data_IF_476871710240
#
_entry.id   IF_476871710240
#
_cell.length_a   1.000
_cell.length_b   1.000
_cell.length_c   1.000
_cell.angle_alpha   90.00
_cell.angle_beta   90.00
_cell.angle_gamma   90.00
#
_symmetry.space_group_name_H-M   'P 1'
#
loop_
_entity.id
_entity.type
_entity.pdbx_description
1 polymer ?
#
# COMPACT_ATOMS: atom_id res chain seq x y z
N UNK A 1 -12.83 -54.18 64.86
CA UNK A 1 -12.44 -54.19 63.29
C UNK A 1 -12.88 -52.81 62.40
N UNK A 2 -11.66 -52.26 61.63
CA UNK A 2 -11.78 -51.60 61.18
C UNK A 2 -12.59 -50.16 60.89
N UNK A 3 -12.07 -49.51 59.95
CA UNK A 3 -11.33 -48.63 59.59
C UNK A 3 -11.31 -46.72 59.27
N UNK A 4 -10.67 -45.69 59.96
CA UNK A 4 -10.59 -44.50 59.25
C UNK A 4 -10.36 -44.22 58.08
N UNK A 5 -11.14 -43.28 57.30
CA UNK A 5 -10.50 -42.32 56.25
C UNK A 5 -11.21 -41.16 56.20
N UNK A 6 -10.01 -40.57 56.33
CA UNK A 6 -10.63 -38.47 55.78
C UNK A 6 -10.64 -38.18 54.44
N UNK A 7 -11.59 -37.61 53.98
CA UNK A 7 -11.72 -37.60 52.90
C UNK A 7 -11.18 -35.60 52.97
N UNK A 8 -10.01 -35.03 52.36
CA UNK A 8 -9.98 -34.13 51.70
C UNK A 8 -10.33 -33.59 50.91
N UNK A 9 -11.08 -32.20 50.26
CA UNK A 9 -11.88 -31.66 49.18
C UNK A 9 -10.43 -31.55 48.51
N UNK A 10 -10.23 -31.93 46.79
CA UNK A 10 -9.26 -31.47 46.28
C UNK A 10 -9.49 -30.11 45.40
N UNK A 11 -8.90 -29.18 45.52
CA UNK A 11 -9.01 -27.64 45.05
C UNK A 11 -9.01 -28.31 43.49
N UNK A 12 -9.99 -28.35 42.83
CA UNK A 12 -10.07 -28.10 41.12
C UNK A 12 -9.35 -26.49 40.63
N UNK A 13 -8.36 -26.50 40.61
CA UNK A 13 -7.86 -25.25 39.71
C UNK A 13 -8.56 -25.37 38.40
N UNK A 14 -9.30 -24.36 38.27
CA UNK A 14 -10.28 -23.66 36.84
C UNK A 14 -8.85 -23.51 35.89
N UNK A 15 -8.71 -23.94 35.18
CA UNK A 15 -7.85 -23.39 33.91
C UNK A 15 -8.48 -22.72 33.38
N UNK A 16 -8.78 -21.56 33.39
CA UNK A 16 -9.14 -20.61 32.59
C UNK A 16 -8.64 -20.99 30.65
N UNK A 17 -9.26 -21.61 30.20
CA UNK A 17 -8.53 -21.90 28.69
C UNK A 17 -9.82 -20.41 28.24
N UNK A 18 -8.40 -19.39 27.88
CA UNK A 18 -8.67 -18.28 26.99
C UNK A 18 -8.77 -18.91 25.68
N UNK A 19 -9.90 -19.46 24.97
CA UNK A 19 -9.45 -20.03 23.57
C UNK A 19 -9.67 -18.31 23.01
N UNK A 20 -8.03 -18.20 22.31
CA UNK A 20 -7.83 -17.55 21.24
C UNK A 20 -8.77 -17.81 19.94
N UNK A 21 -9.67 -16.99 19.54
CA UNK A 21 -10.79 -17.57 18.29
C UNK A 21 -9.62 -17.39 17.32
N UNK A 22 -9.61 -19.16 17.07
CA UNK A 22 -8.67 -19.30 15.66
C UNK A 22 -9.78 -18.94 14.41
N UNK A 23 -9.68 -18.51 13.45
CA UNK A 23 -10.54 -18.25 12.32
C UNK A 23 -9.84 -19.05 11.37
N UNK A 24 -10.92 -19.07 10.43
CA UNK A 24 -10.82 -19.57 9.01
C UNK A 24 -9.49 -20.29 8.93
N UNK A 25 -8.94 -21.24 8.96
CA UNK A 25 -7.57 -21.73 8.72
C UNK A 25 -6.19 -21.86 9.87
N UNK A 26 -6.97 -21.15 10.51
CA UNK A 26 -6.01 -21.79 11.72
C UNK A 26 -5.43 -20.07 12.90
N UNK A 27 -5.38 -19.26 11.45
CA UNK A 27 -5.29 -17.85 11.79
C UNK A 27 -5.75 -17.34 13.09
N UNK A 28 -4.88 -16.68 13.92
CA UNK A 28 -5.89 -16.19 15.02
C UNK A 28 -5.58 -14.47 14.80
N UNK A 29 -7.20 -14.39 15.22
CA UNK A 29 -7.80 -13.01 14.73
C UNK A 29 -8.02 -12.21 15.66
N UNK A 30 -7.47 -11.21 15.45
CA UNK A 30 -7.88 -10.10 16.55
C UNK A 30 -8.95 -9.16 16.21
N UNK A 31 -9.50 -8.33 17.14
CA UNK A 31 -10.60 -7.95 17.50
C UNK A 31 -10.62 -6.16 17.19
N UNK A 32 -9.14 -5.72 17.48
CA UNK A 32 -9.18 -4.14 16.89
C UNK A 32 -9.22 -3.63 15.20
N UNK A 33 -10.68 -3.80 15.22
CA UNK A 33 -11.59 -3.60 13.98
C UNK A 33 -11.67 -1.79 13.93
N UNK A 34 -11.83 -1.47 15.41
CA UNK A 34 -12.44 0.42 15.42
C UNK A 34 -10.85 0.66 15.57
N UNK A 35 -9.70 0.17 16.02
CA UNK A 35 -8.17 1.04 16.19
C UNK A 35 -7.71 0.99 15.21
N UNK A 36 -8.17 -0.11 14.03
CA UNK A 36 -6.96 0.18 13.09
C UNK A 36 -7.78 1.33 12.04
N UNK A 37 -6.22 2.22 11.46
CA UNK A 37 -6.36 3.10 10.61
C UNK A 37 -5.75 3.18 9.34
N UNK A 38 -5.56 1.98 9.43
CA UNK A 38 -5.02 1.46 7.84
C UNK A 38 -5.35 -0.19 7.35
N UNK A 39 -5.42 -0.75 6.41
CA UNK A 39 -5.19 -1.65 6.32
C UNK A 39 -4.24 -2.23 4.83
N UNK A 40 -3.60 -3.61 5.39
CA UNK A 40 -2.45 -4.39 4.34
C UNK A 40 -2.99 -5.66 4.35
N UNK A 41 -2.32 -6.42 3.01
CA UNK A 41 -2.31 -7.79 3.18
C UNK A 41 -1.85 -8.10 3.30
N UNK A 42 -1.53 -9.82 4.16
CA UNK A 42 0.19 -10.24 4.31
C UNK A 42 -0.62 -11.94 4.73
N UNK A 43 0.60 -12.38 4.01
CA UNK A 43 0.18 -14.13 4.23
C UNK A 43 0.70 -14.39 5.45
N UNK A 44 -0.22 -14.74 5.96
CA UNK A 44 -0.49 -15.41 7.43
C UNK A 44 -0.52 -17.27 7.19
N UNK A 45 0.34 -17.87 7.74
CA UNK A 45 0.19 -19.34 7.92
C UNK A 45 -0.48 -19.95 6.34
N UNK A 46 0.07 -19.09 5.87
CA UNK A 46 -0.07 -19.78 4.09
C UNK A 46 -1.52 -18.94 3.60
N UNK A 47 -2.63 -18.38 3.72
CA UNK A 47 -3.58 -17.62 4.28
C UNK A 47 -3.38 -16.26 3.73
N UNK A 48 -3.92 -15.32 2.57
CA UNK A 48 -4.43 -14.23 2.37
C UNK A 48 -5.07 -13.57 3.64
N UNK A 49 -4.35 -12.44 4.20
CA UNK A 49 -5.40 -11.90 5.43
C UNK A 49 -5.08 -10.29 5.31
N UNK A 50 -6.08 -9.77 5.58
CA UNK A 50 -6.32 -8.51 5.87
C UNK A 50 -5.98 -8.04 7.67
N UNK A 51 -5.01 -7.47 7.45
CA UNK A 51 -4.21 -6.72 8.68
C UNK A 51 -4.77 -5.59 8.74
N UNK A 52 -5.35 -5.48 9.93
CA UNK A 52 -5.56 -3.94 10.60
C UNK A 52 -4.28 -3.08 11.33
N UNK A 53 -3.73 -2.32 11.27
CA UNK A 53 -2.48 -1.50 11.36
C UNK A 53 -3.33 0.15 12.75
N UNK A 54 -3.00 -0.35 13.50
CA UNK A 54 -3.48 0.62 14.95
C UNK A 54 -2.19 1.20 14.82
N UNK A 55 -1.95 2.62 14.52
CA UNK A 55 -0.94 3.36 14.42
C UNK A 55 -0.55 4.07 15.41
N UNK A 56 -1.82 4.47 16.52
CA UNK A 56 -1.52 5.12 17.50
C UNK A 56 -0.73 4.18 19.02
N UNK A 57 -1.67 3.27 18.68
CA UNK A 57 -1.33 1.49 19.90
C UNK A 57 0.37 1.32 19.58
N UNK A 58 0.63 0.97 17.80
CA UNK A 58 1.72 0.59 17.23
C UNK A 58 1.49 -0.96 17.80
N UNK A 59 0.69 -1.43 17.19
CA UNK A 59 0.15 -3.13 16.73
C UNK A 59 -0.57 -3.06 15.44
N UNK A 60 -0.27 -4.20 14.85
CA UNK A 60 -1.16 -4.88 14.01
C UNK A 60 -1.83 -5.85 14.28
N UNK A 61 -2.71 -6.47 14.04
CA UNK A 61 -3.97 -7.77 14.30
C UNK A 61 -3.82 -8.14 12.84
N UNK A 62 -4.19 -9.59 12.39
CA UNK A 62 -5.32 -10.21 11.41
C UNK A 62 -6.77 -9.92 11.82
N UNK A 63 -7.50 -9.53 10.63
CA UNK A 63 -8.54 -9.03 11.24
C UNK A 63 -9.21 -10.00 10.07
N UNK A 64 -9.68 -10.60 9.51
CA UNK A 64 -10.40 -11.45 8.49
C UNK A 64 -9.39 -11.91 7.43
N UNK A 65 -9.97 -13.13 7.12
CA UNK A 65 -9.20 -14.35 6.35
C UNK A 65 -10.15 -13.93 5.19
N UNK A 66 -9.15 -13.82 3.99
CA UNK A 66 -9.66 -13.59 2.40
C UNK A 66 -10.21 -14.78 1.94
N UNK A 67 -11.02 -15.28 1.46
CA UNK A 67 -11.83 -16.10 1.27
C UNK A 67 -11.05 -17.05 -0.20
N UNK A 68 -10.38 -17.74 0.01
CA UNK A 68 -9.51 -18.60 -1.28
C UNK A 68 -10.70 -19.50 -2.02
N UNK A 69 -10.56 -19.44 -3.38
CA UNK A 69 -10.81 -20.37 -4.21
C UNK A 69 -9.75 -21.16 -5.01
N UNK A 70 -9.93 -22.37 -5.72
CA UNK A 70 -9.77 -23.19 -6.47
C UNK A 70 -9.34 -22.17 -8.04
N UNK A 71 -9.65 -21.22 -8.15
CA UNK A 71 -8.97 -21.01 -9.22
C UNK A 71 -8.02 -19.28 -9.04
N UNK A 72 -7.99 -18.79 -7.75
CA UNK A 72 -7.44 -17.98 -7.43
C UNK A 72 -5.67 -17.94 -8.02
N UNK A 73 -5.27 -17.19 -7.74
CA UNK A 73 -3.42 -16.90 -8.66
C UNK A 73 -3.18 -16.54 -7.30
N UNK A 74 -1.41 -16.81 -7.26
CA UNK A 74 -0.29 -16.05 -6.88
C UNK A 74 0.59 -15.37 -7.59
N UNK A 75 0.33 -15.46 -9.23
CA UNK A 75 1.18 -14.97 -9.82
C UNK A 75 1.14 -13.26 -9.78
N UNK A 76 0.19 -12.95 -9.37
CA UNK A 76 -0.49 -11.75 -9.27
C UNK A 76 -0.64 -11.75 -7.62
N UNK A 77 -0.07 -10.18 -7.11
CA UNK A 77 -0.24 -10.12 -5.63
C UNK A 77 -1.90 -9.57 -5.03
N UNK A 78 -2.50 -9.96 -4.65
CA UNK A 78 -4.10 -9.30 -4.09
C UNK A 78 -3.81 -7.75 -3.77
N UNK A 79 -4.78 -7.24 -4.56
CA UNK A 79 -4.77 -5.66 -4.07
C UNK A 79 -5.30 -4.88 -2.83
N UNK A 80 -5.07 -4.26 -2.24
CA UNK A 80 -6.36 -3.48 -0.97
C UNK A 80 -6.03 -2.11 -1.21
N UNK A 81 -7.28 -0.95 -1.69
CA UNK A 81 -6.82 0.38 -1.49
C UNK A 81 -8.10 0.82 -1.06
N UNK A 82 -7.88 2.31 -0.13
CA UNK A 82 -9.24 2.94 0.46
C UNK A 82 -9.39 3.94 -0.82
N UNK A 83 -10.96 4.02 -1.27
CA UNK A 83 -11.53 4.71 -2.48
C UNK A 83 -11.80 6.11 -1.69
N UNK A 84 -11.92 7.09 -2.19
CA UNK A 84 -12.54 8.77 -1.98
C UNK A 84 -13.30 8.63 -0.85
N UNK A 85 -14.33 7.84 -0.73
CA UNK A 85 -15.40 7.78 0.12
C UNK A 85 -14.94 6.90 1.29
N UNK A 86 -13.85 6.30 1.49
CA UNK A 86 -13.36 5.82 3.12
C UNK A 86 -13.78 4.48 2.96
N UNK A 87 -14.36 3.92 1.81
CA UNK A 87 -14.72 2.55 1.87
C UNK A 87 -13.35 1.96 0.99
N UNK A 88 -13.10 0.81 1.66
CA UNK A 88 -11.63 -0.44 1.58
C UNK A 88 -12.00 -1.37 0.54
N UNK A 89 -11.89 -1.17 -0.57
CA UNK A 89 -11.73 -2.11 -1.37
C UNK A 89 -10.24 -3.37 -1.33
N UNK A 90 -10.34 -4.75 -1.59
CA UNK A 90 -9.79 -5.69 -2.06
C UNK A 90 -10.13 -6.26 -3.00
N UNK A 91 -8.92 -6.76 -4.41
CA UNK A 91 -8.63 -7.40 -5.23
C UNK A 91 -8.43 -8.29 -5.18
N UNK A 92 -8.67 -9.58 -5.44
CA UNK A 92 -7.96 -11.28 -5.76
C UNK A 92 -8.20 -10.99 -7.25
N UNK A 93 -6.85 -11.58 -7.48
CA UNK A 93 -6.76 -12.35 -9.03
C UNK A 93 -7.26 -13.33 -8.87
N UNK A 94 -7.62 -13.95 -10.47
CA UNK A 94 -8.23 -15.17 -10.26
C UNK A 94 -7.45 -15.55 -11.40
N UNK A 95 -6.69 -17.16 -11.87
CA UNK A 95 -6.57 -17.99 -13.36
C UNK A 95 -7.51 -17.87 -14.03
N UNK A 96 -6.98 -18.07 -14.87
CA UNK A 96 -8.04 -19.07 -16.50
C UNK A 96 -8.57 -17.92 -17.59
N UNK A 97 -7.94 -16.15 -16.72
CA UNK A 97 -8.28 -14.82 -17.57
C UNK A 97 -10.00 -14.30 -16.63
N UNK A 98 -10.75 -14.84 -16.08
CA UNK A 98 -12.02 -14.42 -15.70
C UNK A 98 -11.89 -13.13 -14.72
N UNK A 99 -12.76 -12.58 -14.52
CA UNK A 99 -12.64 -11.06 -13.77
C UNK A 99 -11.99 -11.38 -12.20
N UNK A 100 -11.61 -10.23 -11.79
CA UNK A 100 -10.79 -10.50 -10.32
C UNK A 100 -12.22 -10.66 -9.54
N UNK A 101 -11.82 -11.35 -8.14
CA UNK A 101 -12.94 -11.22 -7.04
C UNK A 101 -12.36 -9.74 -6.38
N UNK A 102 -13.65 -9.17 -5.48
CA UNK A 102 -13.60 -7.91 -5.17
C UNK A 102 -14.44 -8.17 -3.91
N UNK A 103 -13.98 -7.14 -2.94
CA UNK A 103 -14.46 -7.27 -1.02
C UNK A 103 -14.79 -6.18 -0.67
N UNK A 104 -15.45 -5.59 -0.32
CA UNK A 104 -15.13 -4.48 0.21
C UNK A 104 -15.49 -4.95 1.95
N UNK A 105 -14.58 -4.33 2.47
CA UNK A 105 -14.22 -4.18 4.39
C UNK A 105 -15.21 -3.60 5.04
N UNK A 106 -15.93 -4.79 5.48
CA UNK A 106 -16.98 -4.36 6.17
C UNK A 106 -16.61 -4.04 7.79
N UNK A 107 -16.33 -2.70 8.51
CA UNK A 107 -15.71 -2.39 10.03
C UNK A 107 -17.19 -2.98 10.61
N UNK A 108 -18.47 -3.14 10.64
CA UNK A 108 -19.21 -3.23 11.41
C UNK A 108 -19.68 -4.43 12.27
N UNK A 109 -19.55 -5.39 10.75
CA UNK A 109 -19.46 -6.64 10.82
C UNK A 109 -18.36 -7.31 10.85
N UNK A 110 -17.57 -7.33 10.71
CA UNK A 110 -16.29 -7.84 10.75
C UNK A 110 -15.87 -8.85 9.50
N UNK A 111 -16.10 -8.41 8.68
CA UNK A 111 -16.29 -9.42 7.33
C UNK A 111 -16.21 -8.71 6.02
N UNK A 112 -15.74 -10.08 5.03
CA UNK A 112 -15.73 -9.03 3.47
C UNK A 112 -17.23 -9.02 3.25
N UNK A 113 -17.33 -8.30 2.26
CA UNK A 113 -19.04 -8.12 1.57
C UNK A 113 -18.34 -8.13 0.10
N UNK A 114 -18.64 -9.35 -0.40
CA UNK A 114 -18.49 -9.92 -1.72
C UNK A 114 -18.80 -9.12 -2.80
N UNK A 115 -18.49 -8.33 -4.16
CA UNK A 115 -19.29 -7.51 -4.47
C UNK A 115 -19.11 -8.67 -6.30
N UNK A 116 -19.58 -8.33 -7.36
CA UNK A 116 -19.63 -8.59 -8.56
C UNK A 116 -18.69 -8.06 -9.43
N UNK A 117 -17.28 -8.72 -9.40
CA UNK A 117 -16.44 -8.35 -10.87
C UNK A 117 -16.51 -8.89 -11.88
N UNK A 118 -16.25 -7.61 -12.85
CA UNK A 118 -16.62 -7.80 -13.97
C UNK A 118 -15.14 -7.54 -14.79
N UNK A 119 -14.07 -7.60 -14.26
CA UNK A 119 -13.00 -7.31 -14.92
C UNK A 119 -11.82 -8.14 -14.57
N UNK A 120 -10.82 -8.64 -15.61
CA UNK A 120 -9.81 -9.49 -15.15
C UNK A 120 -8.44 -8.31 -14.90
N UNK A 121 -7.66 -9.01 -13.72
CA UNK A 121 -6.18 -7.96 -13.22
C UNK A 121 -6.26 -6.81 -13.18
N UNK A 122 -6.42 -6.22 -12.24
CA UNK A 122 -6.29 -4.34 -12.78
C UNK A 122 -5.91 -4.35 -10.86
N UNK A 123 -4.06 -2.69 -10.76
CA UNK A 123 -4.38 -2.10 -9.78
C UNK A 123 -5.58 -1.34 -10.23
N UNK A 124 -6.07 -1.27 -8.56
CA UNK A 124 -6.93 -0.39 -8.59
C UNK A 124 -6.74 0.86 -7.80
N UNK A 125 -6.73 2.00 -8.76
CA UNK A 125 -6.60 3.75 -8.43
C UNK A 125 -7.52 4.63 -8.17
N UNK A 126 -7.55 4.63 -7.05
CA UNK A 126 -8.56 6.09 -6.67
C UNK A 126 -8.38 7.20 -7.26
N UNK A 127 -9.40 7.87 -8.18
CA UNK A 127 -9.41 9.27 -7.86
C UNK A 127 -10.43 9.79 -7.10
N UNK A 128 -10.50 10.50 -7.37
CA UNK A 128 -12.05 11.68 -6.43
C UNK A 128 -13.85 10.64 -6.78
N UNK A 129 -13.84 10.55 -7.53
CA UNK A 129 -15.26 10.15 -8.43
C UNK A 129 -14.99 9.36 -9.29
N UNK A 130 -13.99 8.87 -9.66
CA UNK A 130 -13.49 7.94 -10.67
C UNK A 130 -12.59 7.06 -9.85
N UNK A 131 -12.38 5.51 -10.34
CA UNK A 131 -11.86 4.91 -10.70
C UNK A 131 -10.88 4.46 -11.93
N UNK A 132 -9.64 4.31 -11.68
CA UNK A 132 -8.76 3.80 -12.81
C UNK A 132 -8.45 1.95 -12.20
N UNK A 133 -8.72 1.26 -13.48
CA UNK A 133 -7.94 -0.01 -13.25
C UNK A 133 -6.63 -0.28 -14.49
N UNK A 134 -5.39 -0.20 -13.75
CA UNK A 134 -4.67 -0.76 -14.96
C UNK A 134 -4.37 -1.68 -14.37
N UNK A 135 -3.63 -2.27 -15.40
CA UNK A 135 -3.39 -4.23 -15.58
C UNK A 135 -2.01 -4.03 -14.88
N UNK A 136 -2.12 -5.34 -14.06
CA UNK A 136 -1.02 -5.49 -13.06
C UNK A 136 0.19 -6.67 -13.76
N UNK A 137 0.61 -7.01 -15.17
CA UNK A 137 0.98 -7.54 -15.52
C UNK A 137 1.38 -6.91 -17.51
N UNK A 138 2.19 -6.81 -18.13
CA UNK A 138 2.79 -6.86 -18.89
C UNK A 138 1.78 -7.12 -19.93
N UNK A 139 1.04 -6.10 -20.50
CA UNK A 139 0.24 -6.47 -21.77
C UNK A 139 1.19 -6.88 -22.82
N UNK A 140 1.13 -8.16 -23.44
CA UNK A 140 1.98 -8.53 -25.05
C UNK A 140 1.70 -7.33 -25.58
N UNK A 141 1.26 -6.11 -26.00
CA UNK A 141 0.85 -5.25 -26.94
C UNK A 141 1.05 -4.17 -26.98
N UNK A 142 2.39 -3.71 -26.67
CA UNK A 142 3.18 -2.59 -26.83
C UNK A 142 2.48 -1.55 -25.74
N UNK A 143 1.03 -1.81 -25.72
CA UNK A 143 -0.18 -0.67 -24.98
C UNK A 143 -0.95 -1.32 -23.68
N UNK A 144 -1.07 -0.64 -23.01
CA UNK A 144 -1.76 -1.06 -22.06
C UNK A 144 -2.98 -0.49 -21.64
N UNK A 145 -4.08 -1.44 -21.75
CA UNK A 145 -5.71 -0.60 -21.38
C UNK A 145 -5.84 -0.28 -20.40
N UNK A 146 -6.30 0.72 -20.15
CA UNK A 146 -6.70 1.19 -18.50
C UNK A 146 -8.05 1.64 -18.59
N UNK A 147 -9.05 0.77 -17.52
CA UNK A 147 -10.22 1.34 -17.22
C UNK A 147 -10.18 2.39 -16.44
N UNK A 148 -11.20 3.07 -16.88
CA UNK A 148 -12.10 3.75 -16.07
C UNK A 148 -13.55 3.49 -15.37
N UNK A 149 -13.53 3.32 -14.09
CA UNK A 149 -15.11 3.07 -13.95
C UNK A 149 -15.75 3.95 -12.40
N UNK A 150 -16.76 3.75 -12.91
CA UNK A 150 -17.73 4.72 -11.76
C UNK A 150 -17.09 3.45 -9.90
N UNK A 151 -17.61 4.32 -9.03
CA UNK A 151 -16.71 3.07 -8.05
C UNK A 151 -18.86 2.85 -7.22
N UNK A 152 -19.33 3.77 -8.04
CA UNK A 152 -20.84 3.26 -6.97
C UNK A 152 -21.31 2.07 -7.66
N UNK A 153 -21.43 1.69 -9.06
CA UNK A 153 -21.56 0.73 -9.87
C UNK A 153 -20.55 -0.41 -10.61
N UNK A 154 -19.09 0.03 -10.32
CA UNK A 154 -18.65 -0.59 -11.18
C UNK A 154 -18.23 -1.03 -12.62
N UNK A 155 -19.15 0.70 -13.15
CA UNK A 155 -19.47 0.13 -14.57
C UNK A 155 -18.60 0.68 -15.53
N UNK A 156 -18.03 0.39 -16.59
CA UNK A 156 -16.63 1.01 -17.57
C UNK A 156 -17.31 2.02 -18.02
N UNK A 157 -16.84 3.26 -17.66
CA UNK A 157 -17.30 4.69 -18.08
C UNK A 157 -16.27 4.44 -19.54
N UNK A 158 -15.36 4.26 -19.89
CA UNK A 158 -14.17 4.47 -21.42
C UNK A 158 -13.07 3.35 -20.26
N UNK A 159 -12.10 2.97 -21.65
CA UNK A 159 -10.69 2.59 -21.95
C UNK A 159 -9.66 3.54 -22.63
N UNK A 160 -9.28 3.55 -21.60
CA UNK A 160 -7.91 4.42 -22.32
C UNK A 160 -6.80 3.96 -22.82
N UNK A 161 -6.18 4.07 -23.59
CA UNK A 161 -4.68 3.44 -24.51
C UNK A 161 -3.23 4.07 -24.25
N UNK A 162 -3.19 3.63 -23.17
CA UNK A 162 -1.63 4.32 -22.55
C UNK A 162 -0.49 3.54 -23.53
N UNK A 163 0.82 3.91 -24.67
CA UNK A 163 1.60 3.65 -24.75
C UNK A 163 2.57 2.84 -23.99
N UNK A 164 3.13 1.88 -24.08
CA UNK A 164 4.10 0.52 -23.45
C UNK A 164 3.64 -0.59 -22.38
N UNK A 165 4.12 -1.27 -21.82
CA UNK A 165 3.48 -1.59 -20.50
C UNK A 165 4.21 -0.81 -19.33
N UNK A 166 2.83 -0.90 -18.51
CA UNK A 166 3.41 0.39 -17.53
C UNK A 166 3.76 -0.20 -15.84
N UNK A 167 4.64 0.13 -15.71
CA UNK A 167 5.20 -0.47 -14.71
C UNK A 167 5.48 0.43 -13.04
N UNK A 168 4.97 1.66 -13.35
CA UNK A 168 4.56 2.53 -12.27
C UNK A 168 3.13 2.98 -12.36
N UNK A 169 2.33 2.87 -11.12
CA UNK A 169 1.22 3.81 -11.16
C UNK A 169 0.64 4.42 -9.93
N UNK A 170 0.49 5.54 -9.74
CA UNK A 170 -0.16 6.18 -8.30
C UNK A 170 -1.14 6.97 -8.69
N UNK A 171 -1.88 7.16 -7.65
CA UNK A 171 -2.81 8.50 -7.83
C UNK A 171 -3.55 8.95 -6.15
N UNK A 172 -3.88 9.64 -6.63
CA UNK A 172 -4.70 10.67 -5.78
C UNK A 172 -5.91 11.09 -5.26
N UNK A 173 -6.69 10.42 -4.14
CA UNK A 173 -8.16 10.64 -3.42
C UNK A 173 -8.87 12.15 -4.41
N UNK A 174 -7.83 12.81 -4.22
CA UNK A 174 -8.54 14.06 -4.47
C UNK A 174 -8.40 14.41 -5.78
N UNK A 175 -8.15 13.97 -7.00
CA UNK A 175 -8.53 14.05 -8.35
C UNK A 175 -8.50 13.30 -8.73
N UNK A 176 -9.64 13.06 -9.93
CA UNK A 176 -9.95 12.28 -10.84
C UNK A 176 -8.07 11.56 -12.16
N UNK A 177 -7.14 12.13 -11.90
CA UNK A 177 -6.34 11.94 -12.72
C UNK A 177 -5.56 10.60 -12.25
N UNK A 178 -4.89 9.91 -12.67
CA UNK A 178 -3.75 8.94 -12.79
C UNK A 178 -2.29 9.36 -13.02
N UNK A 179 -1.36 8.77 -12.48
CA UNK A 179 -0.05 9.19 -12.70
C UNK A 179 0.61 7.72 -13.08
N UNK A 180 1.22 7.56 -14.71
CA UNK A 180 1.99 5.96 -15.08
C UNK A 180 3.06 6.69 -15.53
N UNK A 181 3.79 5.51 -15.00
CA UNK A 181 5.20 5.43 -16.06
C UNK A 181 4.93 3.91 -16.99
N UNK A 182 5.56 4.11 -18.02
CA UNK A 182 5.67 3.00 -18.47
C UNK A 182 7.00 2.30 -18.02
N UNK A 183 7.53 1.04 -18.89
CA UNK A 183 8.63 0.16 -18.46
C UNK A 183 10.25 1.16 -19.19
N UNK A 184 9.57 1.64 -20.68
CA UNK A 184 10.66 2.80 -21.34
C UNK A 184 10.85 4.23 -20.12
N UNK A 185 10.59 4.00 -19.34
CA UNK A 185 10.64 5.14 -17.96
C UNK A 185 10.12 6.77 -18.54
N UNK A 186 9.01 6.33 -19.67
CA UNK A 186 8.47 7.31 -20.02
C UNK A 186 6.93 7.63 -18.97
N UNK A 187 6.55 8.86 -18.22
CA UNK A 187 5.99 9.31 -17.29
C UNK A 187 4.72 9.89 -17.78
N UNK A 188 3.35 9.69 -17.42
CA UNK A 188 2.06 10.13 -18.00
C UNK A 188 1.19 10.42 -16.99
N UNK A 189 0.88 11.69 -16.96
CA UNK A 189 -0.14 12.46 -16.20
C UNK A 189 -1.39 11.85 -17.10
N UNK A 190 -2.92 11.08 -16.36
CA UNK A 190 -3.54 10.62 -17.48
C UNK A 190 -5.11 11.14 -16.84
N UNK A 191 -5.87 12.23 -17.15
CA UNK A 191 -7.35 12.62 -16.77
C UNK A 191 -8.06 11.62 -17.32
N UNK A 192 -9.30 10.96 -15.97
CA UNK A 192 -10.13 10.29 -16.05
C UNK A 192 -11.27 10.24 -16.95
N UNK A 193 -11.99 11.76 -16.61
CA UNK A 193 -12.80 12.27 -17.23
C UNK A 193 -12.87 12.57 -19.11
N UNK A 194 -11.71 12.98 -19.46
CA UNK A 194 -11.82 13.10 -21.08
C UNK A 194 -10.84 12.29 -21.66
N UNK A 195 -9.61 11.26 -20.79
CA UNK A 195 -9.09 10.84 -21.07
C UNK A 195 -7.50 11.42 -21.86
N UNK A 196 -7.47 12.46 -21.52
CA UNK A 196 -6.38 13.10 -21.99
C UNK A 196 -5.42 12.58 -20.86
N UNK A 197 -3.83 12.63 -21.97
CA UNK A 197 -2.61 11.82 -21.65
C UNK A 197 -1.58 12.64 -21.86
N UNK A 198 -1.09 13.59 -20.86
CA UNK A 198 -0.06 14.64 -21.17
C UNK A 198 1.22 13.62 -20.51
N UNK A 199 2.09 13.49 -21.85
CA UNK A 199 3.57 13.12 -21.18
C UNK A 199 4.12 14.05 -20.63
N UNK A 200 5.13 13.83 -19.42
CA UNK A 200 5.80 14.74 -18.34
C UNK A 200 7.31 14.40 -18.54
N UNK A 201 8.05 15.36 -19.21
CA UNK A 201 9.41 15.62 -18.94
C UNK A 201 9.74 14.60 -18.27
N UNK A 202 10.80 13.92 -17.98
CA UNK A 202 12.11 13.25 -17.27
C UNK A 202 13.52 13.65 -17.42
N UNK A 203 14.27 13.86 -16.30
CA UNK A 203 15.54 14.56 -17.20
C UNK A 203 16.17 12.64 -17.31
N UNK A 204 16.95 12.67 -18.68
CA UNK A 204 17.55 11.26 -18.81
C UNK A 204 18.76 10.54 -18.10
N UNK A 205 19.17 11.43 -17.11
CA UNK A 205 19.97 10.68 -16.49
C UNK A 205 19.35 10.67 -14.85
N UNK A 206 18.29 10.63 -14.71
CA UNK A 206 17.38 10.33 -13.53
C UNK A 206 16.71 8.68 -13.76
N UNK A 207 17.26 7.76 -12.90
CA UNK A 207 16.45 6.57 -12.78
C UNK A 207 15.66 6.73 -11.97
N UNK A 208 13.88 6.67 -12.76
CA UNK A 208 12.59 6.45 -11.81
C UNK A 208 12.85 5.38 -11.12
N UNK A 209 12.32 5.59 -9.75
CA UNK A 209 12.06 4.58 -8.67
C UNK A 209 11.20 4.30 -8.17
N UNK A 210 9.98 5.55 -7.68
CA UNK A 210 8.83 5.86 -7.48
C UNK A 210 8.14 6.88 -8.18
N UNK A 211 6.75 6.91 -7.91
CA UNK A 211 5.85 7.59 -8.46
C UNK A 211 4.73 8.40 -7.40
N UNK A 212 4.72 9.45 -7.09
CA UNK A 212 3.13 10.36 -6.79
C UNK A 212 2.30 10.97 -7.36
N UNK A 213 0.95 10.74 -7.04
CA UNK A 213 0.19 11.70 -8.05
C UNK A 213 -0.75 12.80 -7.27
N UNK A 214 0.11 13.53 -6.16
CA UNK A 214 -1.05 14.32 -5.50
C UNK A 214 -1.73 15.09 -6.23
N UNK A 215 -2.99 15.83 -6.38
CA UNK A 215 -4.09 16.20 -6.95
C UNK A 215 -4.18 16.21 -8.67
N UNK A 216 -3.40 14.64 -8.87
CA UNK A 216 -3.41 14.91 -10.30
C UNK A 216 -2.05 15.17 -10.77
N UNK A 217 -1.06 15.96 -10.26
CA UNK A 217 -0.07 16.31 -10.26
C UNK A 217 1.51 15.27 -10.53
N UNK A 218 1.77 14.63 -11.31
CA UNK A 218 3.22 13.69 -11.00
C UNK A 218 4.31 14.49 -10.33
N UNK A 219 4.34 13.48 -9.54
CA UNK A 219 5.78 13.54 -8.45
C UNK A 219 6.76 12.04 -9.18
N UNK A 220 7.80 13.00 -9.62
CA UNK A 220 8.66 11.83 -9.97
C UNK A 220 9.62 11.30 -9.21
N UNK A 221 10.20 10.19 -8.47
CA UNK A 221 11.14 10.61 -7.82
C UNK A 221 12.29 9.29 -8.35
N UNK A 222 13.48 9.92 -7.82
CA UNK A 222 14.55 8.63 -8.92
C UNK A 222 16.37 8.92 -8.73
N UNK A 223 16.68 7.84 -8.33
CA UNK A 223 17.96 7.97 -8.10
C UNK A 223 18.91 8.51 -9.43
N UNK A 224 19.77 8.95 -9.06
CA UNK A 224 21.17 9.36 -10.08
C UNK A 224 22.44 8.67 -9.44
N UNK A 225 22.92 8.13 -11.17
CA UNK A 225 24.06 6.76 -10.47
C UNK A 225 25.32 7.09 -9.84
N UNK A 226 25.39 8.04 -9.23
CA UNK A 226 26.68 8.17 -7.77
C UNK A 226 25.73 8.15 -6.52
N UNK A 227 25.60 6.71 -6.09
CA UNK A 227 24.98 6.23 -5.02
C UNK A 227 26.03 6.48 -3.32
N UNK A 228 26.91 7.09 -3.63
CA UNK A 228 28.60 7.48 -3.31
C UNK A 228 28.23 8.49 -2.39
N UNK A 229 28.12 9.04 -0.99
CA UNK A 229 27.92 10.17 -0.88
C UNK A 229 27.02 10.52 0.27
N UNK A 230 27.24 11.60 1.25
CA UNK A 230 25.95 12.10 2.06
C UNK A 230 24.62 11.99 1.60
N UNK A 231 23.42 11.92 1.90
CA UNK A 231 22.25 11.91 1.32
C UNK A 231 21.85 13.15 1.20
N UNK A 232 21.33 13.66 -0.84
CA UNK A 232 20.83 14.61 -0.86
C UNK A 232 19.71 14.54 -1.81
N UNK A 233 18.93 15.70 -1.73
CA UNK A 233 17.92 15.57 -2.27
C UNK A 233 17.39 16.63 -2.75
N UNK A 234 17.28 16.76 -4.31
CA UNK A 234 17.46 18.16 -5.18
C UNK A 234 15.62 18.06 -5.90
N UNK A 235 14.92 19.11 -5.67
CA UNK A 235 14.10 19.18 -6.10
C UNK A 235 13.64 20.22 -7.46
N UNK A 236 13.01 19.58 -8.51
CA UNK A 236 13.25 20.74 -9.36
C UNK A 236 11.54 20.52 -9.65
N UNK A 237 10.87 21.79 -10.12
CA UNK A 237 9.29 22.11 -10.57
C UNK A 237 9.12 22.42 -11.71
N UNK A 238 7.96 21.92 -12.29
CA UNK A 238 7.88 22.82 -13.68
C UNK A 238 6.22 22.69 -13.53
N UNK A 239 5.48 23.32 -14.76
CA UNK A 239 4.28 23.56 -14.89
C UNK A 239 3.04 22.06 -15.21
N UNK A 240 4.22 20.83 -15.46
CA UNK A 240 3.76 19.55 -15.67
C UNK A 240 4.04 18.73 -14.65
N UNK A 241 5.20 18.90 -13.88
CA UNK A 241 5.39 18.37 -12.78
C UNK A 241 6.70 18.44 -11.66
N UNK A 242 6.50 17.49 -10.92
CA UNK A 242 7.47 17.35 -9.76
C UNK A 242 8.67 16.51 -9.90
N UNK A 243 9.87 16.73 -9.64
CA UNK A 243 11.05 16.05 -10.40
C UNK A 243 11.61 16.07 -8.90
N UNK A 244 11.71 14.91 -8.20
CA UNK A 244 12.61 14.96 -6.66
C UNK A 244 14.23 13.57 -7.37
N UNK A 245 15.06 14.26 -7.29
CA UNK A 245 16.57 13.17 -7.75
C UNK A 245 16.92 13.01 -6.30
N UNK A 246 17.84 11.87 -6.14
CA UNK A 246 18.29 11.54 -4.65
C UNK A 246 19.58 11.30 -4.82
N UNK A 247 20.37 11.43 -4.31
CA UNK A 247 21.81 10.90 -4.49
C UNK A 247 22.63 10.50 -3.29
N UNK A 248 23.61 9.36 -2.93
CA UNK A 248 24.05 8.90 -1.57
C UNK A 248 22.81 8.17 -0.74
N UNK A 249 22.09 7.58 -1.84
CA UNK A 249 21.02 6.58 -1.35
C UNK A 249 20.08 5.67 -2.50
N UNK A 250 19.20 4.99 -2.41
CA UNK A 250 18.04 4.57 -3.11
C UNK A 250 16.53 5.21 -2.67
N UNK A 251 15.80 5.46 -3.39
CA UNK A 251 14.43 5.70 -2.89
C UNK A 251 13.51 4.19 -3.25
N UNK A 252 13.12 4.27 -1.56
CA UNK A 252 12.41 2.80 -2.23
C UNK A 252 10.60 2.82 -2.11
N UNK A 253 10.11 4.39 -1.63
CA UNK A 253 9.12 4.54 -1.69
C UNK A 253 8.90 6.18 -1.58
N UNK A 254 8.02 6.70 -2.03
CA UNK A 254 7.33 8.34 -1.96
C UNK A 254 5.72 8.56 -1.78
N UNK A 255 5.27 9.09 -0.72
CA UNK A 255 4.35 9.84 -0.30
C UNK A 255 4.40 11.15 -0.62
N UNK A 256 2.84 11.83 -1.27
CA UNK A 256 2.82 13.10 -1.41
C UNK A 256 1.67 13.37 -0.61
N UNK A 257 1.87 14.74 0.53
CA UNK A 257 0.92 15.51 1.02
C UNK A 257 0.94 16.53 0.32
N UNK A 258 -0.78 17.36 0.45
CA UNK A 258 -0.72 18.26 -0.97
C UNK A 258 0.63 19.76 -0.19
N UNK A 259 0.95 19.60 1.19
CA UNK A 259 2.41 20.17 1.08
C UNK A 259 3.83 19.91 1.13
N UNK A 260 3.37 18.61 1.43
CA UNK A 260 4.86 17.84 1.56
C UNK A 260 5.02 16.77 0.97
N UNK A 261 6.40 16.43 0.23
CA UNK A 261 6.80 14.84 -0.06
C UNK A 261 7.61 14.46 0.97
N UNK A 262 7.39 13.45 1.24
CA UNK A 262 7.92 12.06 1.99
C UNK A 262 8.62 10.96 1.35
N UNK A 263 10.08 10.61 1.49
CA UNK A 263 10.72 10.25 0.75
C UNK A 263 11.07 8.60 1.86
N UNK A 264 10.73 7.38 1.58
CA UNK A 264 12.14 6.62 1.99
C UNK A 264 13.02 6.37 1.07
N UNK A 265 14.18 6.62 1.65
CA UNK A 265 15.51 6.64 0.34
C UNK A 265 16.83 5.30 1.43
N UNK A 266 16.84 4.31 1.40
CA UNK A 266 18.04 3.39 2.05
C UNK A 266 18.91 3.90 2.36
N UNK A 267 19.73 3.95 2.39
CA UNK A 267 21.26 4.45 2.96
C UNK A 267 22.23 2.89 3.49
N UNK A 268 22.61 1.95 2.95
CA UNK A 268 23.18 0.95 3.48
C UNK A 268 22.00 0.07 4.39
N UNK A 269 22.50 0.23 5.50
CA UNK A 269 21.44 -1.32 6.24
C UNK A 269 20.46 -0.24 6.76
N UNK A 270 20.20 1.34 6.63
CA UNK A 270 18.91 1.75 7.25
C UNK A 270 18.31 2.55 6.25
N UNK A 271 16.84 2.99 6.77
CA UNK A 271 16.40 4.19 5.95
C UNK A 271 15.90 5.77 6.70
N UNK A 272 16.40 6.44 5.64
CA UNK A 272 16.09 7.70 5.85
C UNK A 272 14.54 7.95 5.52
N UNK A 273 13.67 8.67 6.18
CA UNK A 273 12.36 9.29 5.85
C UNK A 273 12.77 10.76 5.86
N UNK A 274 12.64 11.58 4.94
CA UNK A 274 12.94 12.50 4.51
C UNK A 274 11.93 13.26 3.89
N UNK A 275 11.68 14.31 4.97
CA UNK A 275 10.36 15.59 4.03
C UNK A 275 10.76 16.59 3.77
N UNK A 276 9.98 16.72 2.48
CA UNK A 276 10.42 18.27 1.62
C UNK A 276 9.52 19.00 1.68
N UNK A 277 9.59 20.30 1.56
CA UNK A 277 7.94 21.27 1.23
C UNK A 277 7.81 20.77 -0.36
N UNK A 278 6.78 20.70 -0.70
CA UNK A 278 6.51 20.74 -1.89
C UNK A 278 6.42 21.45 -3.06
N UNK A 279 6.78 22.86 -2.60
CA UNK A 279 7.22 23.78 -3.73
C UNK A 279 8.41 24.16 -3.90
N UNK A 280 9.47 24.18 -2.49
CA UNK A 280 10.71 25.07 -2.66
C UNK A 280 11.53 23.48 -2.66
N UNK A 281 11.51 22.62 -2.34
CA UNK A 281 12.38 21.40 -1.98
C UNK A 281 12.81 21.61 -0.67
N UNK A 282 13.24 22.42 -0.17
CA UNK A 282 13.59 22.43 1.10
C UNK A 282 13.39 21.28 2.17
N UNK A 283 14.09 20.66 2.72
CA UNK A 283 14.07 19.62 3.84
C UNK A 283 13.41 20.28 5.05
N UNK A 284 12.03 19.49 5.32
CA UNK A 284 11.97 19.91 6.78
C UNK A 284 12.07 19.37 7.34
N UNK A 285 12.21 17.79 7.77
CA UNK A 285 12.20 16.75 8.34
C UNK A 285 13.09 15.93 7.65
N UNK A 286 13.89 15.49 9.02
CA UNK A 286 14.56 13.65 8.73
C UNK A 286 14.37 13.27 9.79
N UNK A 287 14.03 11.65 9.61
CA UNK A 287 13.98 10.53 10.59
C UNK A 287 14.94 9.54 9.96
N UNK A 288 15.66 8.75 10.47
CA UNK A 288 16.27 7.58 10.44
C UNK A 288 15.49 6.22 10.92
N UNK A 289 15.32 5.65 10.41
CA UNK A 289 15.10 3.87 10.90
C UNK A 289 15.87 2.83 10.80
N UNK A 290 16.39 2.44 11.92
CA UNK A 290 17.54 1.63 11.73
C UNK A 290 17.33 -0.10 11.48
N UNK A 291 18.20 -0.31 10.39
CA UNK A 291 17.97 -1.83 10.89
C UNK A 291 17.26 -1.83 9.30
N UNK A 292 16.47 -0.76 8.46
CA UNK A 292 16.02 -1.34 7.37
C UNK A 292 16.53 -1.01 6.38
N UNK A 293 16.88 -2.35 5.05
CA UNK A 293 18.14 -2.13 3.91
C UNK A 293 17.03 -1.80 2.66
N UNK A 294 15.46 -2.00 2.94
CA UNK A 294 14.10 -1.57 1.82
C UNK A 294 13.22 -1.46 2.40
N UNK A 295 12.69 -0.77 2.29
CA UNK A 295 10.83 0.12 2.68
C UNK A 295 10.14 -0.50 1.24
N UNK A 296 8.88 -1.42 1.83
CA UNK A 296 8.14 -1.54 0.55
C UNK A 296 6.95 -0.87 0.57
N UNK A 297 6.69 0.28 1.42
CA UNK A 297 5.75 1.38 1.21
C UNK A 297 5.52 2.35 2.34
N UNK A 298 5.09 3.17 1.92
CA UNK A 298 5.29 4.76 3.25
C UNK A 298 3.76 5.02 2.97
N UNK A 299 3.04 5.33 3.97
CA UNK A 299 1.73 5.45 4.45
C UNK A 299 1.66 6.92 5.43
N UNK A 300 0.49 7.86 5.04
CA UNK A 300 0.35 9.01 6.20
C UNK A 300 -0.92 8.53 7.13
N UNK A 301 -0.47 8.84 8.51
CA UNK A 301 -1.58 8.49 8.95
C UNK A 301 -1.55 9.71 10.34
N UNK A 302 -2.97 9.95 11.03
CA UNK A 302 -2.82 11.23 12.07
C UNK A 302 -1.48 11.02 13.41
N UNK A 303 -0.80 9.90 13.50
CA UNK A 303 0.07 9.86 14.53
C UNK A 303 1.61 9.76 13.69
N UNK A 304 1.94 9.91 12.68
CA UNK A 304 3.22 10.00 11.43
C UNK A 304 2.83 9.20 10.61
N UNK A 305 4.24 8.73 10.21
CA UNK A 305 4.43 7.71 9.34
C UNK A 305 4.18 6.79 9.15
N UNK A 306 4.03 5.73 8.70
CA UNK A 306 4.04 4.04 8.64
C UNK A 306 4.60 3.72 7.50
N UNK A 307 6.31 3.18 8.07
CA UNK A 307 7.51 2.27 6.77
C UNK A 307 6.98 0.94 6.92
N UNK A 308 6.74 0.31 5.84
CA UNK A 308 6.69 -0.63 6.10
C UNK A 308 7.87 -1.41 5.60
N UNK A 309 7.73 -2.72 6.06
CA UNK A 309 8.72 -3.88 5.29
C UNK A 309 8.12 -5.52 5.53
N UNK A 310 8.67 -5.93 4.97
CA UNK A 310 8.02 -7.13 4.69
C UNK A 310 7.41 -7.97 6.03
N UNK A 311 7.81 -7.79 6.90
CA UNK A 311 6.97 -8.35 8.09
C UNK A 311 7.25 -7.47 9.09
N UNK A 312 7.66 -6.40 9.39
CA UNK A 312 6.93 -5.14 10.47
C UNK A 312 6.51 -3.76 9.91
N UNK A 313 6.27 -3.38 10.53
CA UNK A 313 5.80 -1.80 10.37
C UNK A 313 6.42 -0.54 11.50
N UNK A 314 7.28 0.42 10.87
CA UNK A 314 7.61 0.93 11.65
C UNK A 314 6.80 2.53 11.92
N UNK A 315 6.21 3.20 12.78
CA UNK A 315 5.39 4.47 12.98
C UNK A 315 6.98 5.39 12.87
N UNK A 316 7.19 6.29 12.42
CA UNK A 316 7.80 7.77 12.27
C UNK A 316 7.01 9.05 12.51
N UNK A 317 7.02 9.56 13.65
CA UNK A 317 7.29 10.73 14.16
C UNK A 317 8.35 11.85 13.43
N UNK A 318 7.99 12.42 12.46
CA UNK A 318 8.94 13.46 11.44
C UNK A 318 9.52 14.37 12.23
N UNK A 319 8.29 15.13 12.90
CA UNK A 319 8.77 16.59 13.72
C UNK A 319 10.16 16.44 14.73
N UNK A 320 9.66 14.91 15.55
CA UNK A 320 10.34 14.78 17.14
C UNK A 320 11.50 13.32 16.18
N UNK A 321 11.47 13.02 15.32
CA UNK A 321 12.53 11.84 14.74
C UNK A 321 12.41 10.19 15.58
N UNK A 322 11.01 10.57 16.05
CA UNK A 322 10.98 9.25 17.45
C UNK A 322 10.33 8.32 16.44
N UNK A 323 10.62 7.27 16.54
CA UNK A 323 10.10 5.97 15.69
C UNK A 323 9.90 5.17 16.55
N UNK A 324 8.53 4.03 16.45
CA UNK A 324 8.18 2.78 17.34
C UNK A 324 8.03 1.37 16.70
N UNK A 325 8.76 0.30 16.40
CA UNK A 325 8.06 -0.55 15.49
C UNK A 325 7.34 -1.36 15.72
N UNK A 326 6.92 -2.13 15.47
CA UNK A 326 5.81 -3.42 15.85
C UNK A 326 6.21 -4.21 14.59
N UNK A 327 5.51 -5.56 15.03
CA UNK A 327 5.49 -6.91 14.05
C UNK A 327 4.29 -6.81 13.15
N UNK A 328 3.96 -7.37 12.18
CA UNK A 328 2.92 -7.76 11.06
C UNK A 328 2.81 -9.31 11.40
N UNK A 329 1.49 -9.63 11.37
CA UNK A 329 0.93 -10.76 12.30
C UNK A 329 1.93 -12.32 10.87
N UNK A 330 2.16 -11.38 9.58
CA UNK A 330 3.15 -12.37 8.78
C UNK A 330 3.25 -11.49 7.40
N UNK A 331 3.85 -11.73 6.43
CA UNK A 331 4.62 -11.34 5.27
C UNK A 331 3.94 -10.59 4.45
N UNK A 332 3.90 -8.91 4.53
CA UNK A 332 3.56 -8.62 3.58
C UNK A 332 3.36 -8.86 2.23
N UNK A 333 2.26 -9.00 1.42
CA UNK A 333 2.00 -8.66 0.34
C UNK A 333 2.38 -7.78 -0.43
N UNK A 334 3.08 -7.68 -1.55
CA UNK A 334 3.22 -6.20 -2.57
C UNK A 334 2.26 -5.47 -2.91
N UNK A 335 1.98 -4.42 -2.42
CA UNK A 335 0.48 -3.50 -2.34
C UNK A 335 0.58 -2.57 -3.65
#
# INVERSE_FOLDING_TARGET
MRARTRLLPALCSTLALTAACAGPGGVELGHDWRGATTFALARVDGLVTVVGVNARAGRAESLVVVPQQADDTDAVSPGIVELADGRWLLSVPRDGGGPDRRYVINRTDHVLDGMAGDERLRRVLPGKNLVAEVPGLPDRAGTSGVLVKDPSDWSTRRELRIPGTIGLAASDPGADTVCLADDDRQVYAVDMHDGETTPVPVPSDLEIMDLACPSGRPVVVGARSSASGPLRTDLTRTDTATTVSVAGGRPDAVAATGSSLVLAVSTGEDTQIVELDAVSGKQLHRARVEGVAAALALAPTPAGWLLYTERTVTRVDLATGRTKRFDLPGTLLDA
#
